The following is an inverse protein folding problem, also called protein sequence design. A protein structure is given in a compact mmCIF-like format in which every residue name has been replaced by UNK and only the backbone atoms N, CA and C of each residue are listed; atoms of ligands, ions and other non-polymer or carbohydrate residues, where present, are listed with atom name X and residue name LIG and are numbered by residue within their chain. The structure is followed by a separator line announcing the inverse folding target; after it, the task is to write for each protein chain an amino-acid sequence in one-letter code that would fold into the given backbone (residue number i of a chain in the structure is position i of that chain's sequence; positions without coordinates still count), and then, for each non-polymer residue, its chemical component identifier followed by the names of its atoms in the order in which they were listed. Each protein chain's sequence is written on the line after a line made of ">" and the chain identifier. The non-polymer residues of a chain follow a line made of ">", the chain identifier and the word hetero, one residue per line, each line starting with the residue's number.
data_IF_389390583538
#
_entry.id   IF_389390583538
#
_cell.length_a   1.000
_cell.length_b   1.000
_cell.length_c   1.000
_cell.angle_alpha   90.00
_cell.angle_beta   90.00
_cell.angle_gamma   90.00
#
_symmetry.space_group_name_H-M   'P 1'
#
loop_
_entity.id
_entity.type
_entity.pdbx_description
1 polymer ?
#
# COMPACT_ATOMS: atom_id res chain seq x y z
N UNK A 1 22.82 11.69 2.36
CA UNK A 1 21.72 12.38 1.44
C UNK A 1 21.57 11.21 0.18
N UNK A 2 20.54 10.66 0.04
CA UNK A 2 20.12 10.01 -1.07
C UNK A 2 19.41 11.35 -1.90
N UNK A 3 19.88 11.73 -3.21
CA UNK A 3 18.99 11.96 -3.96
C UNK A 3 17.59 11.89 -4.06
N UNK A 4 16.36 12.46 -4.33
CA UNK A 4 15.43 12.47 -5.15
C UNK A 4 15.95 11.91 -6.08
N UNK A 5 15.18 10.27 -6.08
CA UNK A 5 15.61 9.61 -7.94
C UNK A 5 13.91 9.96 -8.53
N UNK A 6 14.50 11.18 -9.29
CA UNK A 6 13.55 11.77 -10.10
C UNK A 6 13.52 10.75 -11.55
N UNK A 7 12.79 9.77 -11.47
CA UNK A 7 12.18 9.19 -12.99
C UNK A 7 11.91 7.54 -12.20
N UNK A 8 10.86 6.68 -11.55
CA UNK A 8 10.46 5.85 -11.38
C UNK A 8 9.91 5.47 -13.40
N UNK A 9 10.21 4.76 -13.52
CA UNK A 9 10.03 4.36 -15.14
C UNK A 9 8.94 3.00 -15.10
N UNK A 10 8.70 2.48 -13.98
CA UNK A 10 8.02 1.40 -13.23
C UNK A 10 7.65 0.92 -11.79
N UNK A 11 6.18 0.34 -12.12
CA UNK A 11 6.14 -0.35 -11.02
C UNK A 11 6.93 -1.20 -9.76
N UNK A 12 7.42 -1.97 -10.34
CA UNK A 12 8.89 -3.06 -10.38
C UNK A 12 9.41 -1.89 -9.76
N UNK A 13 10.19 -0.58 -10.59
CA UNK A 13 10.90 -0.30 -9.74
C UNK A 13 10.66 0.53 -8.51
N UNK A 14 9.68 0.79 -8.63
CA UNK A 14 9.12 1.82 -7.62
C UNK A 14 8.70 0.68 -6.31
N UNK A 15 8.77 -0.83 -6.56
CA UNK A 15 8.64 -1.55 -5.57
C UNK A 15 10.28 -2.42 -5.07
N UNK A 16 10.80 -2.06 -5.91
CA UNK A 16 12.59 -2.34 -5.80
C UNK A 16 13.04 -1.31 -4.69
N UNK A 17 13.32 -0.46 -5.00
CA UNK A 17 13.04 0.82 -4.26
C UNK A 17 12.60 0.56 -2.71
N UNK A 18 10.99 0.25 -2.69
CA UNK A 18 10.39 0.28 -1.13
C UNK A 18 10.92 -0.86 -0.37
N UNK A 19 11.58 -2.02 -1.57
CA UNK A 19 12.38 -3.10 -0.63
C UNK A 19 13.15 -2.84 -0.30
N UNK A 20 14.26 -2.22 -0.86
CA UNK A 20 15.64 -1.91 -0.23
C UNK A 20 15.42 -0.55 0.78
N UNK A 21 14.14 0.39 1.14
CA UNK A 21 13.77 1.03 2.01
C UNK A 21 13.50 0.22 3.46
N UNK A 22 12.75 -0.59 3.28
CA UNK A 22 13.01 -1.59 4.18
C UNK A 22 13.76 -2.28 4.47
N UNK A 23 14.99 -2.93 3.90
CA UNK A 23 16.07 -3.72 4.12
C UNK A 23 15.56 -4.88 4.08
N UNK A 24 14.66 -5.08 3.17
CA UNK A 24 14.08 -6.68 2.80
C UNK A 24 14.62 -7.29 1.63
N UNK A 25 15.08 -9.28 1.17
CA UNK A 25 15.64 -9.10 -0.11
C UNK A 25 15.05 -8.91 -0.91
N UNK A 26 15.66 -8.68 -2.05
CA UNK A 26 15.05 -7.85 -3.40
C UNK A 26 14.06 -8.60 -3.94
N UNK A 27 13.06 -8.43 -4.86
CA UNK A 27 12.09 -9.35 -6.20
C UNK A 27 11.09 -9.96 -4.39
N UNK A 28 10.88 -9.88 -3.40
CA UNK A 28 9.85 -10.26 -2.05
C UNK A 28 8.95 -10.30 -2.76
N UNK A 29 8.09 -9.12 -3.20
CA UNK A 29 6.87 -9.19 -3.63
C UNK A 29 6.76 -10.18 -4.61
N UNK A 30 7.43 -9.77 -5.70
CA UNK A 30 7.45 -10.96 -7.06
C UNK A 30 7.30 -12.06 -6.96
N UNK A 31 8.68 -12.46 -5.71
CA UNK A 31 8.15 -13.65 -5.60
C UNK A 31 7.26 -14.66 -4.93
N UNK A 32 6.96 -13.48 -3.78
CA UNK A 32 5.39 -13.79 -3.17
C UNK A 32 4.10 -14.71 -3.75
N UNK A 33 4.24 -13.95 -5.14
CA UNK A 33 3.16 -13.90 -6.11
C UNK A 33 3.19 -15.77 -6.34
N UNK A 34 4.15 -16.10 -6.30
CA UNK A 34 4.08 -17.97 -6.32
C UNK A 34 4.16 -18.92 -5.23
N UNK A 35 3.66 -18.57 -3.76
CA UNK A 35 3.60 -18.85 -2.57
C UNK A 35 2.24 -19.51 -2.70
N UNK A 36 1.89 -19.96 -1.41
CA UNK A 36 0.55 -20.36 -1.51
C UNK A 36 -0.13 -19.10 -0.85
N UNK A 37 -1.80 -19.28 -1.21
CA UNK A 37 -2.90 -18.34 -1.19
C UNK A 37 -2.38 -17.43 0.43
N UNK A 38 -2.22 -18.74 1.45
CA UNK A 38 -2.40 -18.11 2.33
C UNK A 38 -0.98 -16.94 3.17
N UNK A 39 0.06 -17.70 2.92
CA UNK A 39 1.22 -17.32 2.84
C UNK A 39 1.82 -15.76 2.53
N UNK A 40 0.88 -15.93 1.31
CA UNK A 40 0.47 -14.63 0.14
C UNK A 40 -0.29 -13.29 0.86
N UNK A 41 -1.18 -13.89 1.45
CA UNK A 41 -1.98 -12.82 2.23
C UNK A 41 -1.38 -12.29 3.32
N UNK A 42 -0.36 -12.74 4.38
CA UNK A 42 -0.03 -12.93 5.79
C UNK A 42 1.21 -11.49 5.39
N UNK A 43 1.79 -12.39 4.30
CA UNK A 43 3.41 -11.99 4.04
C UNK A 43 3.13 -10.36 3.57
N UNK A 44 2.23 -10.10 2.53
CA UNK A 44 1.33 -8.80 1.94
C UNK A 44 0.97 -8.47 2.45
N UNK A 45 0.23 -8.41 3.62
CA UNK A 45 -0.24 -7.76 4.74
C UNK A 45 0.76 -7.09 5.84
N UNK A 46 2.12 -7.55 5.94
CA UNK A 46 2.80 -7.51 6.65
C UNK A 46 3.64 -6.46 6.53
N UNK A 47 4.00 -6.89 4.83
CA UNK A 47 5.17 -5.69 4.25
C UNK A 47 4.50 -4.48 3.63
N UNK A 48 3.08 -4.33 3.86
CA UNK A 48 2.32 -3.17 3.43
C UNK A 48 2.36 -2.46 5.28
N UNK A 49 2.28 -3.39 6.40
CA UNK A 49 2.22 -2.73 7.42
C UNK A 49 3.32 -1.91 7.73
N UNK A 50 4.76 -2.71 7.07
CA UNK A 50 5.72 -2.12 7.50
C UNK A 50 6.15 -0.46 6.65
N UNK A 51 5.70 -0.59 5.35
CA UNK A 51 5.85 0.29 4.42
C UNK A 51 5.11 1.51 4.86
N UNK A 52 3.92 1.08 5.65
CA UNK A 52 3.22 2.42 6.37
C UNK A 52 4.03 2.70 7.34
N UNK A 53 4.34 1.98 7.99
CA UNK A 53 4.92 2.27 9.49
C UNK A 53 6.04 3.57 9.38
N UNK A 54 6.79 3.24 7.63
CA UNK A 54 7.91 3.95 7.43
C UNK A 54 7.42 5.22 6.70
N UNK A 55 6.58 5.13 6.16
CA UNK A 55 5.44 6.69 5.51
C UNK A 55 5.09 7.33 6.45
N UNK A 56 4.76 7.14 7.63
CA UNK A 56 3.71 8.02 8.52
C UNK A 56 4.87 8.20 9.20
N UNK A 57 6.20 7.55 9.59
CA UNK A 57 7.21 7.89 10.49
C UNK A 57 7.84 8.91 9.43
N UNK A 58 8.20 8.91 8.33
CA UNK A 58 8.53 10.01 7.33
C UNK A 58 7.77 11.28 7.05
N UNK A 59 6.68 10.87 6.78
CA UNK A 59 5.63 12.04 6.56
C UNK A 59 5.86 13.10 8.44
N UNK A 60 6.15 12.34 9.42
CA UNK A 60 6.11 12.87 11.27
C UNK A 60 7.73 14.25 11.21
N UNK A 61 8.73 13.74 9.79
CA UNK A 61 10.15 13.73 10.35
C UNK A 61 10.76 13.12 11.53
N UNK A 62 10.27 12.23 12.08
CA UNK A 62 10.86 11.66 13.64
C UNK A 62 10.95 9.92 13.31
N UNK A 63 11.94 9.41 13.08
CA UNK A 63 12.60 8.28 12.68
C UNK A 63 11.99 7.90 14.22
N UNK A 64 12.36 8.25 15.41
CA UNK A 64 12.35 7.09 16.68
C UNK A 64 10.67 6.84 16.56
N UNK A 65 9.89 7.52 16.10
CA UNK A 65 8.24 7.03 15.76
C UNK A 65 8.26 5.83 15.13
N UNK A 66 9.05 5.42 14.49
CA UNK A 66 8.85 4.34 13.39
C UNK A 66 8.68 3.01 14.67
N UNK A 67 9.46 2.67 15.29
CA UNK A 67 9.44 1.36 16.64
C UNK A 67 7.89 1.86 17.47
N UNK A 68 7.42 2.96 17.16
CA UNK A 68 6.23 3.07 17.87
C UNK A 68 4.87 2.84 17.00
N UNK A 69 4.38 3.31 15.82
CA UNK A 69 3.95 2.80 14.72
C UNK A 69 4.55 0.89 14.10
N UNK A 70 5.16 0.78 14.25
CA UNK A 70 5.31 -0.71 13.80
C UNK A 70 4.50 -1.37 14.99
N UNK A 71 4.56 -1.01 16.27
CA UNK A 71 3.53 -1.90 16.97
C UNK A 71 1.78 -0.96 17.17
N UNK A 72 1.61 0.12 16.28
CA UNK A 72 0.07 0.08 16.03
C UNK A 72 -0.77 -0.74 15.50
N UNK A 73 -1.99 -1.57 15.48
CA UNK A 73 -2.38 -2.06 14.57
C UNK A 73 -2.61 -1.08 13.30
N UNK A 74 -2.53 -1.80 12.41
CA UNK A 74 -3.37 -1.31 10.85
C UNK A 74 -4.21 -0.50 10.58
N UNK A 75 -5.36 -1.16 10.62
CA UNK A 75 -7.24 -1.18 10.00
C UNK A 75 -7.67 -0.79 11.47
N UNK A 76 -7.46 -0.35 12.26
CA UNK A 76 -8.52 0.03 13.49
C UNK A 76 -8.58 1.97 13.38
N UNK A 77 -9.84 2.17 12.90
CA UNK A 77 -10.58 3.42 12.24
C UNK A 77 -10.61 4.72 13.35
N UNK A 78 -10.36 4.34 14.74
CA UNK A 78 -10.07 5.68 15.50
C UNK A 78 -8.25 5.95 15.62
N UNK A 79 -7.54 4.48 15.79
CA UNK A 79 -6.09 4.83 16.69
C UNK A 79 -5.09 4.47 15.47
N UNK A 80 -5.29 3.62 14.82
CA UNK A 80 -4.61 2.61 13.45
C UNK A 80 -3.98 3.22 12.56
N UNK A 81 -3.28 2.49 12.15
CA UNK A 81 -1.92 3.41 10.94
C UNK A 81 -3.16 4.09 10.23
N UNK A 82 -4.26 4.20 9.25
CA UNK A 82 -4.99 4.08 8.44
C UNK A 82 -5.88 5.58 9.24
N UNK A 83 -5.90 5.73 10.42
CA UNK A 83 -6.57 7.12 11.13
C UNK A 83 -4.82 8.23 10.91
N UNK A 84 -3.63 8.03 10.85
CA UNK A 84 -2.61 8.47 10.36
C UNK A 84 -2.93 9.21 8.86
N UNK A 85 -2.52 8.04 8.04
CA UNK A 85 -2.63 8.18 6.87
C UNK A 85 -3.73 9.46 6.97
N UNK A 86 -5.07 8.94 6.90
CA UNK A 86 -6.02 9.76 6.39
C UNK A 86 -5.82 11.27 6.94
N UNK A 87 -5.62 11.01 8.35
CA UNK A 87 -5.04 12.66 8.74
C UNK A 87 -4.05 13.40 8.35
N UNK A 88 -2.80 12.66 8.07
CA UNK A 88 -1.83 13.40 7.47
C UNK A 88 -2.18 13.40 5.73
N UNK A 89 -2.79 13.31 5.38
CA UNK A 89 -3.19 13.30 3.92
C UNK A 89 -2.17 12.43 2.94
N UNK A 90 -1.95 11.16 3.31
CA UNK A 90 -0.55 10.30 2.57
C UNK A 90 -0.90 9.36 1.61
N UNK A 91 -2.87 8.52 1.64
CA UNK A 91 -3.00 8.11 0.97
C UNK A 91 -4.52 8.46 0.38
N UNK A 92 -5.38 7.98 -0.48
CA UNK A 92 -6.29 7.98 -0.99
C UNK A 92 -7.80 7.11 -0.57
N UNK A 93 -8.96 7.65 -0.84
CA UNK A 93 -10.00 6.65 0.16
C UNK A 93 -9.67 5.01 -0.74
N UNK A 94 -9.32 5.03 -2.01
CA UNK A 94 -9.61 3.74 -2.53
C UNK A 94 -7.78 3.06 -2.06
N UNK A 95 -6.93 3.51 -1.64
CA UNK A 95 -5.65 2.79 -1.35
C UNK A 95 -6.11 2.08 0.64
N UNK A 96 -6.73 3.19 0.81
CA UNK A 96 -7.23 2.95 2.28
C UNK A 96 -7.96 1.93 2.53
N UNK A 97 -9.43 1.78 1.26
CA UNK A 97 -10.08 0.77 1.10
C UNK A 97 -9.37 -0.60 1.12
N UNK A 98 -8.52 -0.57 0.24
CA UNK A 98 -7.76 -1.79 -0.27
C UNK A 98 -7.18 -2.10 0.97
N UNK A 99 -5.99 -1.32 1.57
CA UNK A 99 -5.37 -1.83 2.91
C UNK A 99 -5.98 -2.51 4.31
N UNK A 100 -7.64 -1.97 4.18
CA UNK A 100 -8.36 -2.15 5.23
C UNK A 100 -8.82 -4.03 4.83
N UNK A 101 -9.71 -3.73 3.63
CA UNK A 101 -9.72 -5.42 3.58
C UNK A 101 -8.89 -6.41 3.33
N UNK A 102 -7.97 -5.62 3.15
CA UNK A 102 -6.85 -7.01 3.34
C UNK A 102 -6.11 -7.23 4.21
N UNK A 103 -6.64 -6.27 5.19
CA UNK A 103 -6.37 -6.53 7.14
C UNK A 103 -7.37 -7.35 7.56
N UNK A 104 -8.59 -6.95 7.22
CA UNK A 104 -9.48 -7.70 7.67
C UNK A 104 -9.76 -9.40 7.23
N UNK A 105 -9.03 -9.64 5.73
CA UNK A 105 -8.71 -10.96 4.97
C UNK A 105 -7.88 -11.26 6.22
N UNK A 106 -6.87 -11.20 6.39
CA UNK A 106 -5.59 -11.33 7.04
C UNK A 106 -5.90 -12.14 8.70
N UNK A 107 -6.74 -11.22 8.91
CA UNK A 107 -7.08 -11.03 10.54
C UNK A 107 -7.63 -12.70 10.22
N UNK A 108 -8.84 -12.55 9.29
CA UNK A 108 -9.70 -14.13 9.32
C UNK A 108 -8.85 -15.27 9.38
N UNK A 109 -7.77 -15.23 8.74
CA UNK A 109 -6.46 -16.39 8.19
C UNK A 109 -5.84 -16.81 9.37
N UNK A 110 -5.55 -15.58 10.04
CA UNK A 110 -4.81 -15.72 11.39
C UNK A 110 -5.37 -16.04 12.76
N UNK A 111 -6.47 -15.92 13.09
CA UNK A 111 -6.79 -15.96 13.93
C UNK A 111 -7.77 -17.45 14.30
N UNK A 112 -7.33 -18.79 12.93
CA UNK A 112 -7.77 -19.83 13.05
C UNK A 112 -6.85 -20.78 11.96
N UNK A 113 -5.85 -21.38 12.80
CA UNK A 113 -4.87 -22.43 12.12
C UNK A 113 -5.64 -23.26 11.00
N UNK A 114 -6.78 -23.40 11.19
CA UNK A 114 -7.06 -24.36 9.87
C UNK A 114 -7.16 -23.65 8.94
N UNK A 115 -7.47 -22.34 8.34
CA UNK A 115 -7.52 -21.54 7.27
C UNK A 115 -5.78 -21.65 6.83
N UNK A 116 -4.73 -22.78 6.87
CA UNK A 116 -3.66 -23.00 6.43
C UNK A 116 -3.64 -23.12 4.82
N UNK A 117 -5.17 -24.05 4.92
CA UNK A 117 -5.46 -24.30 3.30
C UNK A 117 -6.19 -23.16 2.27
N UNK A 118 -6.27 -21.66 3.07
CA UNK A 118 -7.28 -21.17 1.82
C UNK A 118 -6.65 -21.01 0.84
N UNK A 119 -7.79 -20.59 0.14
CA UNK A 119 -7.80 -20.79 -1.59
C UNK A 119 -8.81 -19.32 -1.87
N UNK A 120 -8.11 -18.36 -2.43
CA UNK A 120 -8.60 -17.21 -2.99
C UNK A 120 -9.61 -17.75 -4.00
N UNK A 121 -9.43 -18.79 -4.85
CA UNK A 121 -10.01 -19.46 -5.66
C UNK A 121 -11.54 -19.83 -4.35
N UNK A 122 -11.61 -20.88 -3.95
CA UNK A 122 -12.45 -21.22 -2.89
C UNK A 122 -13.22 -20.20 -2.35
N UNK A 123 -12.23 -18.93 -1.63
CA UNK A 123 -12.95 -18.05 -1.06
C UNK A 123 -14.13 -17.30 -1.75
N UNK A 124 -13.36 -16.79 -3.13
CA UNK A 124 -14.25 -15.45 -3.98
C UNK A 124 -15.38 -16.26 -4.90
N UNK A 125 -15.57 -17.73 -4.93
CA UNK A 125 -16.74 -19.23 -5.07
C UNK A 125 -17.73 -18.96 -4.21
N UNK A 126 -17.48 -18.87 -2.93
CA UNK A 126 -18.30 -19.01 -1.99
C UNK A 126 -19.05 -17.82 -1.65
N UNK A 127 -18.04 -16.55 -2.18
CA UNK A 127 -19.02 -15.21 -1.72
C UNK A 127 -20.16 -14.83 -2.47
N UNK A 128 -21.25 -14.52 -2.23
CA UNK A 128 -22.63 -14.26 -2.26
C UNK A 128 -22.61 -12.54 -3.40
N UNK A 129 -23.61 -12.59 -4.40
CA UNK A 129 -23.71 -11.53 -5.48
C UNK A 129 -23.10 -9.97 -4.73
N UNK A 130 -23.81 -9.55 -3.93
CA UNK A 130 -22.95 -8.23 -3.62
C UNK A 130 -21.77 -8.63 -2.48
N UNK A 131 -21.58 -9.45 -2.06
CA UNK A 131 -19.94 -9.53 -1.63
C UNK A 131 -18.68 -10.04 -2.61
N UNK A 132 -19.10 -10.47 -4.06
CA UNK A 132 -18.42 -10.43 -5.10
C UNK A 132 -18.23 -9.33 -5.58
N UNK A 133 -18.95 -8.18 -5.45
CA UNK A 133 -19.35 -6.99 -6.06
C UNK A 133 -18.25 -6.13 -5.05
N UNK A 134 -18.48 -5.97 -3.58
CA UNK A 134 -17.50 -5.36 -2.63
C UNK A 134 -16.21 -6.24 -3.06
N UNK A 135 -15.40 -7.54 -2.88
CA UNK A 135 -14.18 -7.76 -3.30
C UNK A 135 -13.80 -7.49 -4.07
N UNK A 136 -14.73 -7.08 -5.35
CA UNK A 136 -13.93 -6.47 -6.59
C UNK A 136 -13.78 -5.01 -6.67
N UNK A 137 -14.69 -4.69 -5.25
CA UNK A 137 -14.34 -2.69 -5.53
C UNK A 137 -12.99 -2.48 -4.54
N UNK A 138 -12.78 -3.59 -3.62
CA UNK A 138 -11.94 -3.39 -2.47
C UNK A 138 -10.49 -3.80 -2.84
N UNK A 139 -10.09 -5.24 -3.66
CA UNK A 139 -8.97 -6.08 -4.15
C UNK A 139 -8.86 -5.37 -5.75
N UNK A 140 -9.65 -5.31 -6.34
CA UNK A 140 -9.10 -3.95 -7.46
C UNK A 140 -8.79 -3.23 -8.02
N UNK A 141 -7.70 -2.48 -6.66
CA UNK A 141 -7.61 -1.56 -6.29
C UNK A 141 -6.38 -1.33 -8.03
N UNK A 142 -5.42 -1.66 -8.49
CA UNK A 142 -4.95 -1.56 -9.17
C UNK A 142 -5.59 -1.33 -10.50
N UNK A 143 -7.24 -1.22 -10.71
CA UNK A 143 -7.49 -1.04 -12.33
C UNK A 143 -8.37 0.41 -11.72
N UNK A 144 -7.57 0.99 -12.71
CA UNK A 144 -8.29 2.49 -13.17
C UNK A 144 -9.96 2.26 -13.04
N UNK A 145 -11.10 1.56 -12.81
CA UNK A 145 -12.41 1.27 -13.74
C UNK A 145 -12.66 0.16 -13.71
N UNK A 146 -13.45 0.09 -14.53
CA UNK A 146 -14.03 -0.81 -14.82
C UNK A 146 -13.32 -1.87 -15.86
N UNK A 147 -12.28 -1.74 -16.69
CA UNK A 147 -11.69 -2.04 -17.45
C UNK A 147 -9.99 -1.64 -17.03
N UNK A 148 -9.00 -2.30 -17.41
CA UNK A 148 -7.82 -2.20 -17.62
C UNK A 148 -6.96 -2.73 -18.79
N UNK A 149 -5.80 -2.15 -19.30
CA UNK A 149 -5.45 -2.93 -20.12
C UNK A 149 -3.84 -3.73 -19.77
N UNK A 150 -3.81 -4.86 -20.58
CA UNK A 150 -2.99 -5.92 -19.96
C UNK A 150 -2.91 -6.68 -21.61
N UNK A 151 -1.66 -6.24 -22.02
CA UNK A 151 -0.66 -6.88 -23.00
C UNK A 151 -1.45 -6.13 -23.75
N UNK A 152 -1.47 -4.89 -24.32
CA UNK A 152 -2.38 -4.78 -25.40
C UNK A 152 -4.22 -4.55 -25.06
N UNK A 153 -4.39 -5.37 -24.46
CA UNK A 153 -6.11 -5.56 -24.82
C UNK A 153 -6.57 -4.71 -23.12
N UNK A 154 -7.68 -4.84 -23.77
CA UNK A 154 -9.38 -4.15 -22.52
C UNK A 154 -9.85 -5.40 -21.98
N UNK A 155 -9.33 -5.27 -20.81
CA UNK A 155 -9.71 -6.11 -19.45
C UNK A 155 -10.60 -5.84 -18.49
N UNK A 156 -11.61 -6.50 -18.28
CA UNK A 156 -12.93 -6.44 -17.60
C UNK A 156 -11.96 -6.81 -16.19
N UNK A 157 -11.68 -5.70 -15.22
CA UNK A 157 -11.72 -5.56 -13.71
C UNK A 157 -12.50 -6.92 -12.75
N UNK A 158 -13.64 -6.48 -13.22
CA UNK A 158 -14.87 -7.80 -12.32
C UNK A 158 -14.23 -9.30 -12.64
N UNK A 159 -14.27 -9.54 -14.50
CA UNK A 159 -14.19 -10.64 -14.67
C UNK A 159 -12.55 -10.86 -13.95
N UNK A 160 -11.91 -10.18 -13.83
CA UNK A 160 -10.20 -10.67 -13.88
C UNK A 160 -10.02 -11.01 -12.65
N UNK A 161 -10.42 -10.21 -11.80
CA UNK A 161 -10.69 -10.19 -10.33
C UNK A 161 -11.12 -11.49 -9.72
N UNK A 162 -12.46 -11.80 -10.29
CA UNK A 162 -13.27 -13.32 -10.17
C UNK A 162 -12.76 -14.52 -10.46
N UNK A 163 -11.91 -14.42 -11.78
CA UNK A 163 -11.20 -15.54 -12.11
C UNK A 163 -9.67 -15.76 -11.93
N UNK A 164 -9.16 -14.80 -11.29
CA UNK A 164 -7.82 -14.79 -10.93
C UNK A 164 -7.38 -13.60 -9.87
N UNK A 165 -8.23 -14.11 -8.81
CA UNK A 165 -8.38 -13.65 -7.41
C UNK A 165 -7.15 -13.09 -6.74
N UNK A 166 -6.50 -14.14 -6.78
CA UNK A 166 -4.83 -14.11 -6.56
C UNK A 166 -3.85 -12.56 -6.87
N UNK A 167 -4.02 -12.92 -8.15
CA UNK A 167 -3.48 -12.20 -9.28
C UNK A 167 -4.13 -11.02 -9.05
N UNK A 168 -5.20 -10.84 -9.03
CA UNK A 168 -5.88 -9.41 -8.97
C UNK A 168 -5.25 -8.56 -7.98
N UNK A 169 -5.58 -9.44 -6.61
CA UNK A 169 -4.81 -8.71 -5.39
C UNK A 169 -3.41 -8.55 -5.35
N UNK A 170 -2.73 -9.48 -6.28
CA UNK A 170 -0.74 -9.32 -6.04
C UNK A 170 -0.87 -7.64 -7.05
N UNK A 171 -1.05 -7.55 -8.05
CA UNK A 171 -1.58 -6.41 -8.63
C UNK A 171 -1.65 -5.36 -8.13
N UNK A 172 -2.76 -5.47 -7.73
CA UNK A 172 -3.31 -4.02 -6.07
C UNK A 172 -1.90 -4.24 -5.17
N UNK A 173 -1.55 -5.13 -4.81
CA UNK A 173 0.02 -4.78 -3.87
C UNK A 173 0.59 -3.93 -4.19
N UNK A 174 0.71 -4.38 -5.58
CA UNK A 174 2.11 -3.87 -6.12
C UNK A 174 2.39 -2.32 -6.95
N UNK A 175 0.52 -1.84 -7.38
CA UNK A 175 0.21 -0.76 -7.57
C UNK A 175 0.27 0.07 -5.97
N UNK A 176 -0.21 -0.31 -4.73
CA UNK A 176 -0.15 0.02 -3.58
C UNK A 176 1.43 0.66 -3.63
N UNK A 177 2.23 -0.26 -3.64
CA UNK A 177 3.53 0.01 -3.03
C UNK A 177 4.40 0.99 -3.81
N UNK A 178 3.89 0.90 -5.06
CA UNK A 178 4.36 2.54 -5.71
C UNK A 178 3.73 3.36 -5.81
N UNK A 179 2.21 3.34 -5.21
CA UNK A 179 1.46 4.72 -4.80
C UNK A 179 2.46 5.09 -2.82
N UNK A 180 2.77 4.50 -1.97
CA UNK A 180 3.30 4.25 -1.00
C UNK A 180 4.78 5.03 -1.78
N UNK A 181 5.77 4.28 -2.31
CA UNK A 181 6.66 4.93 -2.50
C UNK A 181 6.42 6.62 -3.32
N UNK A 182 5.81 6.93 -3.92
CA UNK A 182 5.74 7.96 -5.14
C UNK A 182 5.15 9.01 -3.29
N UNK A 183 4.20 8.64 -3.15
CA UNK A 183 3.89 9.56 -1.26
C UNK A 183 4.78 9.81 -0.66
N UNK A 184 6.06 9.26 -0.32
CA UNK A 184 7.18 9.10 0.27
C UNK A 184 7.73 10.77 -0.35
N UNK A 185 7.67 10.44 -1.42
CA UNK A 185 8.48 11.39 -2.58
C UNK A 185 7.67 13.10 -2.68
N UNK A 186 6.41 12.70 -2.17
CA UNK A 186 5.69 14.35 -2.24
C UNK A 186 5.29 14.69 -0.69
N UNK A 187 5.86 13.81 0.25
CA UNK A 187 6.41 14.37 1.95
C UNK A 187 7.49 14.94 1.90
N UNK A 188 8.60 14.59 1.30
CA UNK A 188 9.95 15.22 1.03
C UNK A 188 9.72 16.68 0.58
N UNK A 189 9.26 16.68 -0.92
CA UNK A 189 9.03 18.13 -1.60
C UNK A 189 8.30 19.06 -0.60
N UNK A 190 6.76 18.59 0.02
CA UNK A 190 6.49 19.24 0.59
C UNK A 190 7.20 20.28 2.22
N UNK A 191 8.00 19.29 2.32
CA UNK A 191 9.03 19.82 3.29
C UNK A 191 10.30 20.80 2.98
N UNK A 192 10.55 20.56 1.48
CA UNK A 192 11.15 21.61 0.99
C UNK A 192 10.25 23.06 0.56
N UNK A 193 9.40 23.10 0.11
CA UNK A 193 8.45 23.96 0.23
C UNK A 193 8.39 24.59 1.30
N UNK A 194 7.65 24.35 2.52
CA UNK A 194 7.75 24.68 3.88
C UNK A 194 8.78 25.39 4.15
N UNK A 195 10.12 25.01 3.82
CA UNK A 195 11.30 25.24 4.72
C UNK A 195 12.17 26.74 3.39
N UNK A 196 11.00 26.73 2.59
CA UNK A 196 11.44 27.92 1.79
C UNK A 196 10.68 28.93 2.15
N UNK A 197 9.41 28.61 2.30
CA UNK A 197 8.46 29.52 2.62
C UNK A 197 9.21 30.14 4.16
N UNK A 198 9.55 29.51 5.09
CA UNK A 198 10.50 30.08 6.41
C UNK A 198 10.85 30.60 5.79
N UNK A 199 11.93 30.74 5.08
CA UNK A 199 13.23 31.21 5.01
C UNK A 199 12.57 32.63 4.31
N UNK A 200 11.66 32.43 3.82
CA UNK A 200 10.89 34.24 3.01
C UNK A 200 10.48 35.28 3.62
N UNK A 201 9.75 34.67 4.98
CA UNK A 201 9.00 35.26 6.07
C UNK A 201 10.50 35.56 6.87
N UNK A 202 11.63 35.05 7.23
CA UNK A 202 12.79 35.57 7.96
C UNK A 202 13.31 36.06 7.47
N UNK A 203 12.74 36.69 6.04
CA UNK A 203 14.03 37.92 5.36
C UNK A 203 14.72 38.84 6.02
N UNK A 204 15.66 39.23 5.78
CA UNK A 204 16.08 40.46 6.76
C UNK A 204 15.18 41.72 7.42
N UNK A 205 15.70 41.88 8.55
CA UNK A 205 14.73 43.27 9.13
C UNK A 205 15.45 44.29 8.42
N UNK A 206 15.26 44.70 7.32
CA UNK A 206 15.72 45.97 6.70
C UNK A 206 15.04 47.39 7.38
N UNK A 207 15.50 47.08 8.90
CA UNK A 207 15.53 48.36 9.70
C UNK A 207 16.74 49.18 9.56
N UNK A 208 16.51 50.23 8.43
CA UNK A 208 17.79 51.27 8.26
C UNK A 208 18.20 52.14 9.97
#
# INVERSE_FOLDING_TARGET
>A
MSKPDENIESIEQAVTLLEEDLKIEPGFLIKLNDEDDWSFVIKSHAFLEAALSHLISEALSEAALHDVFANIETSNNKSGKLAFIKALDLLDDEARRFIRALSELRNSLVHDIGQVGFSFEDYVASLEKQQKANFVRSFGYFANGENFELGGQSVSTKEFMLKSPKRGTWFSVMALCSVIYLAKGNVKVRKILASLQVDIEAGPNLDT
#
